data_IF_378615618854
#
_entry.id   IF_378615618854
#
_cell.length_a   1.000
_cell.length_b   1.000
_cell.length_c   1.000
_cell.angle_alpha   90.00
_cell.angle_beta   90.00
_cell.angle_gamma   90.00
#
_symmetry.space_group_name_H-M   'P 1'
#
loop_
_entity.id
_entity.type
_entity.pdbx_description
1 polymer ?
#
# COMPACT_ATOMS: atom_id res chain seq x y z
N UNK A 1 -18.78 3.85 -6.76
CA UNK A 1 -17.54 4.00 -6.41
C UNK A 1 -16.78 2.85 -5.24
N UNK A 2 -15.41 2.96 -5.44
CA UNK A 2 -15.00 1.84 -4.52
C UNK A 2 -15.34 2.69 -3.15
N UNK A 3 -15.75 1.70 -2.50
CA UNK A 3 -15.78 1.67 -0.90
C UNK A 3 -14.61 1.50 0.14
N UNK A 4 -14.14 1.76 0.75
CA UNK A 4 -12.94 1.30 1.72
C UNK A 4 -13.46 1.35 3.27
N UNK A 5 -13.02 0.46 3.62
CA UNK A 5 -14.13 0.00 5.01
C UNK A 5 -12.86 0.57 6.09
N UNK A 6 -11.66 0.16 6.26
CA UNK A 6 -10.47 0.34 6.43
C UNK A 6 -9.05 0.82 5.85
N UNK A 7 -8.28 1.95 5.76
CA UNK A 7 -6.69 1.74 5.61
C UNK A 7 -6.11 1.64 6.95
N UNK A 8 -4.48 0.99 6.75
CA UNK A 8 -3.58 0.93 7.82
C UNK A 8 -2.22 1.34 7.02
N UNK A 9 -1.75 1.95 7.55
CA UNK A 9 -0.06 2.79 6.93
C UNK A 9 -0.30 4.50 6.73
N UNK A 10 0.67 5.26 5.98
CA UNK A 10 1.64 4.05 5.37
C UNK A 10 2.54 3.47 5.85
N UNK A 11 2.80 2.71 5.47
CA UNK A 11 4.08 1.39 6.15
C UNK A 11 5.57 2.16 4.73
N UNK A 12 6.55 2.01 4.91
CA UNK A 12 7.67 1.98 4.90
C UNK A 12 7.69 2.65 3.34
N UNK A 13 7.88 3.94 3.49
CA UNK A 13 8.35 4.98 2.55
C UNK A 13 9.18 4.49 1.08
N UNK A 14 9.32 4.15 0.28
CA UNK A 14 10.22 3.67 -1.36
C UNK A 14 10.70 4.72 -1.67
N UNK A 15 11.56 4.53 -1.98
CA UNK A 15 12.61 5.53 -3.06
C UNK A 15 12.92 4.79 -4.21
N UNK A 16 12.21 4.73 -4.73
CA UNK A 16 12.44 3.61 -6.39
C UNK A 16 13.14 4.64 -7.34
N UNK A 17 14.34 4.14 -7.78
CA UNK A 17 14.47 4.42 -8.87
C UNK A 17 13.83 3.46 -10.20
N UNK A 18 13.31 3.65 -11.15
CA UNK A 18 12.66 3.22 -12.26
C UNK A 18 13.61 3.13 -13.27
N UNK A 19 14.03 2.08 -13.72
CA UNK A 19 15.43 2.05 -14.86
C UNK A 19 14.34 1.16 -15.90
N UNK A 20 14.77 2.63 -17.15
CA UNK A 20 14.19 2.34 -18.65
C UNK A 20 15.34 2.06 -19.22
N UNK A 21 15.37 1.16 -19.69
CA UNK A 21 16.52 0.83 -21.14
C UNK A 21 17.85 0.94 -20.11
N UNK A 22 18.08 0.25 -18.69
CA UNK A 22 19.52 0.11 -18.34
C UNK A 22 20.06 1.25 -17.79
N UNK A 23 19.16 3.05 -17.79
CA UNK A 23 19.28 4.19 -17.36
C UNK A 23 18.04 4.66 -16.38
N UNK A 24 18.73 5.16 -15.40
CA UNK A 24 17.71 5.51 -14.59
C UNK A 24 17.26 6.34 -14.87
N UNK A 25 15.90 6.39 -15.03
CA UNK A 25 14.82 7.61 -15.95
C UNK A 25 14.07 8.16 -14.78
N UNK A 26 13.26 7.82 -13.75
CA UNK A 26 12.47 8.28 -13.22
C UNK A 26 12.57 7.60 -11.12
N UNK A 27 12.53 8.75 -10.62
CA UNK A 27 12.40 8.55 -9.12
C UNK A 27 11.73 8.79 -8.96
N UNK A 28 10.59 7.60 -8.22
CA UNK A 28 9.03 7.85 -7.69
C UNK A 28 9.50 7.10 -5.94
N UNK A 29 8.40 8.01 -5.43
CA UNK A 29 8.12 7.53 -4.25
C UNK A 29 6.73 6.45 -4.34
N UNK A 30 6.99 5.75 -3.22
CA UNK A 30 5.86 4.75 -3.20
C UNK A 30 5.56 4.58 -1.74
N UNK A 31 4.30 4.90 -1.05
CA UNK A 31 4.25 4.06 0.15
C UNK A 31 3.00 3.32 0.25
N UNK A 32 3.00 1.82 0.87
CA UNK A 32 2.56 1.02 1.21
C UNK A 32 1.59 0.94 1.98
N UNK A 33 0.34 0.53 1.32
CA UNK A 33 -1.77 0.74 2.40
C UNK A 33 -1.66 -1.14 2.32
N UNK A 34 -2.49 -1.31 3.95
CA UNK A 34 -3.14 -2.40 3.61
C UNK A 34 -4.54 -1.81 4.10
N UNK A 35 -5.58 -2.91 3.54
CA UNK A 35 -7.13 -2.53 4.34
C UNK A 35 -7.88 -3.16 3.85
N UNK A 36 -9.31 -2.89 4.28
CA UNK A 36 -10.59 -3.80 4.12
C UNK A 36 -11.68 -2.50 2.85
N UNK A 37 -11.99 -3.61 2.15
CA UNK A 37 -12.66 -2.97 0.72
C UNK A 37 -13.99 -2.91 1.52
N UNK A 38 -14.85 -2.65 0.99
CA UNK A 38 -16.49 -2.38 0.72
C UNK A 38 -16.77 -3.41 0.64
N UNK A 39 -16.42 -4.87 0.05
CA UNK A 39 -16.86 -6.39 0.46
C UNK A 39 -15.91 -7.24 1.32
N UNK A 40 -15.41 -6.50 2.02
CA UNK A 40 -14.87 -7.07 3.13
C UNK A 40 -13.21 -7.76 2.80
N UNK A 41 -13.42 -7.95 1.81
CA UNK A 41 -11.73 -8.47 1.23
C UNK A 41 -10.64 -7.32 1.70
N UNK A 42 -9.58 -8.30 2.44
CA UNK A 42 -8.73 -7.50 2.54
C UNK A 42 -7.68 -7.04 0.77
N UNK A 43 -6.91 -6.02 0.94
CA UNK A 43 -6.22 -4.93 -0.10
C UNK A 43 -5.06 -4.37 0.25
N UNK A 44 -3.91 -4.66 -0.48
CA UNK A 44 -2.55 -4.05 -0.63
C UNK A 44 -3.08 -3.02 -1.85
N UNK A 45 -2.28 -1.88 -1.63
CA UNK A 45 -2.77 -1.19 -2.23
C UNK A 45 -1.05 0.13 -2.11
N UNK A 46 -0.92 0.72 -3.27
CA UNK A 46 0.52 1.31 -3.26
C UNK A 46 0.35 2.62 -3.37
N UNK A 47 0.51 3.90 -3.13
CA UNK A 47 0.39 5.07 -3.30
C UNK A 47 1.71 5.85 -4.08
N UNK A 48 1.70 5.94 -5.35
CA UNK A 48 2.83 6.21 -5.97
C UNK A 48 2.54 7.57 -6.18
N UNK A 49 4.08 8.33 -6.33
CA UNK A 49 4.22 9.35 -6.76
C UNK A 49 5.24 9.74 -7.78
N UNK A 50 5.16 10.59 -8.83
CA UNK A 50 5.92 10.87 -9.69
C UNK A 50 6.57 12.22 -9.72
N UNK A 51 7.30 12.49 -9.29
CA UNK A 51 8.06 14.17 -9.46
C UNK A 51 7.93 14.68 -10.54
N UNK A 52 7.95 14.00 -12.01
CA UNK A 52 7.81 14.78 -13.43
C UNK A 52 6.43 15.36 -13.72
N UNK A 53 5.57 14.55 -13.32
CA UNK A 53 3.78 14.84 -13.47
C UNK A 53 3.76 15.02 -12.04
N UNK A 54 4.24 15.51 -10.97
CA UNK A 54 3.59 16.20 -9.68
C UNK A 54 2.44 14.90 -9.49
N UNK A 55 1.76 13.79 -9.98
CA UNK A 55 0.78 13.25 -9.66
C UNK A 55 0.87 12.40 -8.96
N UNK A 56 0.11 11.90 -7.66
CA UNK A 56 -0.46 10.73 -6.86
C UNK A 56 -1.54 9.57 -7.80
N UNK A 57 -0.73 8.27 -7.82
CA UNK A 57 -1.77 7.40 -8.35
C UNK A 57 -1.46 6.15 -7.50
N UNK A 58 -2.76 5.65 -7.32
CA UNK A 58 -2.84 4.89 -6.50
C UNK A 58 -3.28 2.93 -7.36
N UNK A 59 -2.72 2.14 -6.95
CA UNK A 59 -2.14 1.35 -7.84
C UNK A 59 -2.76 -0.18 -6.57
N UNK A 60 -3.64 -0.79 -7.12
CA UNK A 60 -4.03 -1.93 -6.14
C UNK A 60 -2.65 -2.99 -6.61
N UNK A 61 -2.36 -3.43 -5.61
CA UNK A 61 -1.07 -4.38 -6.05
C UNK A 61 -1.98 -5.91 -5.78
N UNK A 62 -1.98 -5.92 -7.18
CA UNK A 62 -3.55 -7.33 -7.61
C UNK A 62 -2.66 -8.26 -6.61
N UNK A 63 -3.44 -8.58 -5.69
CA UNK A 63 -3.15 -9.66 -4.65
C UNK A 63 -1.76 -10.13 -4.72
N UNK A 64 -0.33 -9.77 -3.96
CA UNK A 64 0.54 -10.16 -3.96
C UNK A 64 0.28 -11.65 -3.86
N UNK A 65 0.52 -12.59 -4.93
CA UNK A 65 0.69 -14.04 -3.99
C UNK A 65 1.72 -13.76 -2.85
N UNK A 66 0.94 -13.18 -2.12
CA UNK A 66 1.42 -13.72 -0.64
C UNK A 66 1.20 -15.24 -0.64
N UNK A 67 2.60 -15.47 -0.93
CA UNK A 67 2.68 -17.20 -1.34
C UNK A 67 2.92 -17.83 0.30
N UNK A 68 2.15 -17.08 1.18
CA UNK A 68 1.55 -18.22 2.52
C UNK A 68 0.83 -19.33 1.99
N UNK A 69 0.55 -19.86 1.37
CA UNK A 69 0.02 -20.83 0.64
C UNK A 69 1.38 -21.73 -0.41
N UNK A 70 2.33 -21.19 -1.39
CA UNK A 70 3.20 -21.68 -2.12
C UNK A 70 4.43 -21.70 -1.04
N UNK A 71 5.08 -20.41 -0.38
CA UNK A 71 5.68 -20.72 0.60
C UNK A 71 5.05 -21.38 1.94
N UNK A 72 3.93 -21.63 2.02
CA UNK A 72 3.38 -22.83 3.23
C UNK A 72 4.06 -24.09 3.36
N UNK A 73 4.60 -24.73 1.81
CA UNK A 73 5.25 -25.85 1.33
C UNK A 73 6.81 -25.49 1.53
N UNK A 74 7.05 -24.75 1.11
CA UNK A 74 8.33 -24.08 1.38
C UNK A 74 8.98 -24.15 3.02
N UNK A 75 8.02 -23.69 3.31
CA UNK A 75 8.30 -22.99 5.03
C UNK A 75 8.70 -24.60 5.58
N UNK A 76 7.55 -25.37 5.11
CA UNK A 76 7.31 -26.90 5.94
C UNK A 76 8.46 -27.99 5.32
N UNK A 77 8.94 -27.41 4.30
CA UNK A 77 10.07 -28.30 3.77
C UNK A 77 11.30 -28.30 4.39
N UNK A 78 11.60 -27.03 5.01
CA UNK A 78 12.67 -25.89 5.47
C UNK A 78 12.57 -26.62 6.98
N UNK A 79 11.36 -27.27 7.63
CA UNK A 79 11.61 -27.23 9.25
C UNK A 79 10.65 -26.37 9.56
N UNK A 80 10.20 -25.35 9.53
CA UNK A 80 9.86 -23.61 9.84
C UNK A 80 8.40 -24.08 9.81
N UNK A 81 7.77 -24.19 11.00
CA UNK A 81 5.83 -24.27 11.53
C UNK A 81 6.05 -23.05 11.11
N UNK A 82 5.01 -22.74 10.42
CA UNK A 82 4.62 -21.28 10.21
C UNK A 82 3.48 -21.37 11.43
N UNK A 83 3.72 -20.28 12.07
CA UNK A 83 2.82 -20.03 13.45
C UNK A 83 2.45 -18.86 12.92
N UNK A 84 0.78 -18.86 12.35
CA UNK A 84 -0.34 -18.03 12.35
C UNK A 84 -0.20 -16.59 13.54
N UNK A 85 0.63 -15.95 12.67
CA UNK A 85 0.72 -14.84 13.67
C UNK A 85 -0.47 -14.00 14.53
N UNK A 86 -1.01 -13.93 15.30
CA UNK A 86 -2.11 -13.14 15.91
C UNK A 86 -2.52 -12.34 14.94
N UNK A 87 -3.97 -12.51 14.73
CA UNK A 87 -4.85 -11.82 13.96
C UNK A 87 -4.45 -10.27 14.12
N UNK A 88 -3.93 -9.10 13.83
CA UNK A 88 -4.08 -8.15 13.86
C UNK A 88 -4.85 -7.28 14.74
N UNK A 89 -6.37 -7.63 14.85
CA UNK A 89 -7.47 -7.14 15.57
C UNK A 89 -8.72 -8.12 15.33
N UNK A 90 -8.76 -9.19 16.24
CA UNK A 90 -9.76 -9.97 16.08
C UNK A 90 -11.40 -9.39 15.56
N UNK A 91 -11.56 -8.01 15.61
CA UNK A 91 -13.21 -7.28 15.20
C UNK A 91 -12.82 -6.96 14.00
N UNK A 92 -11.27 -6.76 13.30
CA UNK A 92 -10.98 -6.72 11.86
C UNK A 92 -12.58 -6.78 10.78
N UNK A 93 -12.68 -8.13 10.68
CA UNK A 93 -13.93 -8.95 10.08
C UNK A 93 -15.18 -9.01 10.90
N UNK A 94 -15.74 -8.13 11.83
CA UNK A 94 -17.04 -8.29 12.56
C UNK A 94 -17.59 -7.14 11.37
N UNK A 95 -18.46 -7.62 10.64
CA UNK A 95 -19.03 -6.69 9.62
C UNK A 95 -20.42 -5.62 10.60
N UNK A 96 -20.59 -5.73 12.03
CA UNK A 96 -20.72 -4.55 12.70
C UNK A 96 -19.92 -2.83 13.14
N UNK A 97 -18.97 -3.27 12.58
CA UNK A 97 -17.87 -2.16 12.76
C UNK A 97 -17.94 -1.80 12.13
N UNK A 98 -19.32 -0.87 11.45
CA UNK A 98 -19.49 0.22 10.41
C UNK A 98 -19.08 1.57 10.31
N UNK A 99 -18.62 1.78 11.59
CA UNK A 99 -18.14 3.27 12.12
C UNK A 99 -17.15 4.09 11.08
N UNK A 100 -15.92 3.81 10.42
CA UNK A 100 -15.52 4.29 9.71
C UNK A 100 -15.40 3.85 7.99
N UNK A 101 -16.50 4.02 7.54
CA UNK A 101 -16.85 4.14 5.78
C UNK A 101 -15.86 5.09 5.61
N UNK A 102 -14.84 5.25 3.92
CA UNK A 102 -14.81 5.91 3.53
C UNK A 102 -14.74 5.96 2.15
N UNK A 103 -15.60 6.42 1.60
CA UNK A 103 -16.11 6.41 0.25
C UNK A 103 -15.54 8.15 -0.70
N UNK A 104 -14.76 7.60 -1.90
CA UNK A 104 -14.02 8.24 -2.75
C UNK A 104 -13.04 7.42 -3.51
N UNK A 105 -12.38 8.79 -4.42
CA UNK A 105 -11.52 8.23 -4.90
C UNK A 105 -9.89 7.32 -3.93
N UNK A 106 -9.74 6.06 -4.18
CA UNK A 106 -8.89 5.71 -3.72
C UNK A 106 -7.55 6.25 -2.98
N UNK A 107 -7.34 6.91 -4.49
CA UNK A 107 -6.09 8.20 -4.27
C UNK A 107 -5.87 8.95 -3.13
N UNK A 108 -6.93 9.81 -3.21
CA UNK A 108 -7.42 10.87 -2.49
C UNK A 108 -7.56 10.21 -0.84
N UNK A 109 -7.94 8.83 -0.67
CA UNK A 109 -8.11 8.74 0.65
C UNK A 109 -6.98 8.10 1.26
N UNK A 110 -5.36 7.62 0.02
CA UNK A 110 -4.44 6.91 0.56
C UNK A 110 -3.33 8.34 0.54
N UNK A 111 -3.49 9.89 -0.14
CA UNK A 111 -3.28 10.49 -0.05
C UNK A 111 -3.32 11.21 1.33
N UNK A 112 -4.65 11.28 2.16
CA UNK A 112 -5.05 11.68 3.05
C UNK A 112 -4.09 11.13 4.67
N UNK A 113 -3.98 10.03 4.45
CA UNK A 113 -2.69 9.28 5.12
C UNK A 113 -1.60 9.41 5.43
N UNK A 114 -0.84 9.87 4.86
CA UNK A 114 0.22 10.61 4.17
C UNK A 114 0.72 12.08 5.52
N UNK A 115 1.61 11.72 5.77
CA UNK A 115 2.19 12.64 7.22
C UNK A 115 2.75 13.86 6.33
N UNK A 116 2.69 15.07 7.04
CA UNK A 116 3.57 16.68 6.67
C UNK A 116 4.43 16.22 5.49
N UNK A 117 5.51 15.13 6.67
CA UNK A 117 7.06 15.04 5.94
C UNK A 117 6.81 14.39 4.94
N UNK A 118 5.73 13.16 4.42
CA UNK A 118 5.99 12.99 3.70
C UNK A 118 5.27 13.69 2.14
N UNK A 119 4.55 14.42 2.21
CA UNK A 119 4.35 15.30 1.39
C UNK A 119 5.36 16.14 1.26
N UNK A 120 6.11 17.34 2.02
CA UNK A 120 7.37 17.96 2.12
C UNK A 120 8.29 16.78 0.93
N UNK A 121 8.91 15.56 1.42
CA UNK A 121 9.92 14.66 0.62
C UNK A 121 9.21 14.83 -0.94
N UNK A 122 7.98 14.78 -0.84
CA UNK A 122 7.35 14.29 -2.55
C UNK A 122 7.37 15.41 -3.07
N UNK A 123 7.47 16.94 -2.43
CA UNK A 123 7.40 18.15 -2.97
C UNK A 123 8.96 18.58 -3.15
N UNK A 124 9.87 18.44 -2.43
CA UNK A 124 11.20 18.32 -2.45
C UNK A 124 11.80 17.90 -3.57
N UNK A 125 11.32 16.30 -3.93
CA UNK A 125 11.81 15.94 -5.15
C UNK A 125 11.18 16.48 -6.43
N UNK A 126 10.27 17.06 -6.28
CA UNK A 126 10.03 17.73 -7.42
C UNK A 126 10.52 18.87 -7.74
N UNK A 127 10.85 19.36 -7.03
CA UNK A 127 11.46 21.05 -7.16
C UNK A 127 13.29 20.89 -7.55
N UNK A 128 13.75 19.72 -7.35
CA UNK A 128 15.40 19.01 -7.80
C UNK A 128 15.23 18.94 -8.82
N UNK A 129 14.19 18.43 -9.57
CA UNK A 129 14.29 17.96 -11.04
C UNK A 129 13.80 19.16 -12.27
N UNK A 130 13.06 20.35 -11.90
CA UNK A 130 13.19 21.37 -12.79
C UNK A 130 14.40 21.72 -13.18
#
# INVERSE_FOLDING_TARGET
MPIIRKVFGPFAPEETRVILDGKPTTQELRWYFFGIRGDGEMSHWVLTYTPKTRKFLASNTGKPSLDGRRNRMGLRSQGIEAEAGPCIHPKMFIEGDATLTQEGNVTDILKSKLSAADIARATALAITRR
#
